data_IF_286704135997
#
_entry.id   IF_286704135997
#
_cell.length_a   1.000
_cell.length_b   1.000
_cell.length_c   1.000
_cell.angle_alpha   90.00
_cell.angle_beta   90.00
_cell.angle_gamma   90.00
#
_symmetry.space_group_name_H-M   'P 1'
#
loop_
_entity.id
_entity.type
_entity.pdbx_description
1 polymer ?
#
# COMPACT_ATOMS: atom_id res chain seq x y z
N UNK A 1 -35.13 8.28 -6.32
CA UNK A 1 -35.69 8.60 -4.76
C UNK A 1 -34.46 7.79 -3.75
N UNK A 2 -33.08 8.37 -3.62
CA UNK A 2 -32.23 8.33 -2.85
C UNK A 2 -32.19 7.90 -1.52
N UNK A 3 -31.86 6.83 -0.81
CA UNK A 3 -31.84 6.49 0.27
C UNK A 3 -30.83 6.76 1.10
N UNK A 4 -31.46 7.43 2.40
CA UNK A 4 -29.94 8.22 3.31
C UNK A 4 -29.23 7.28 3.92
N UNK A 5 -27.97 7.92 4.34
CA UNK A 5 -26.70 6.80 4.79
C UNK A 5 -26.99 5.81 5.56
N UNK A 6 -28.05 6.46 7.04
CA UNK A 6 -28.29 5.44 8.14
C UNK A 6 -28.99 4.16 7.49
N UNK A 7 -29.27 4.25 6.04
CA UNK A 7 -29.60 2.55 5.61
C UNK A 7 -28.25 1.57 5.02
N UNK A 8 -27.16 2.70 4.67
CA UNK A 8 -26.24 1.27 4.23
C UNK A 8 -25.59 0.43 5.32
N UNK A 9 -25.92 0.97 6.68
CA UNK A 9 -25.33 0.91 7.95
C UNK A 9 -26.22 -0.16 8.35
N UNK A 10 -27.11 -0.14 8.16
CA UNK A 10 -28.30 -1.58 8.74
C UNK A 10 -28.94 -2.56 7.91
N UNK A 11 -28.01 -2.88 6.68
CA UNK A 11 -28.55 -4.09 5.77
C UNK A 11 -27.63 -4.78 5.21
N UNK A 12 -26.99 -5.73 6.46
CA UNK A 12 -25.95 -6.94 6.44
C UNK A 12 -26.02 -7.40 4.85
N UNK A 13 -27.34 -7.79 4.62
CA UNK A 13 -27.87 -7.61 3.52
C UNK A 13 -27.21 -7.24 1.94
N UNK A 14 -27.04 -6.13 2.25
CA UNK A 14 -26.25 -5.09 1.14
C UNK A 14 -25.29 -5.23 1.08
N UNK A 15 -24.71 -5.37 1.83
CA UNK A 15 -23.01 -5.73 2.06
C UNK A 15 -22.90 -7.46 1.78
N UNK A 16 -23.79 -8.43 1.81
CA UNK A 16 -23.73 -9.58 1.26
C UNK A 16 -24.55 -9.36 0.01
N UNK A 17 -25.16 -8.53 -0.67
CA UNK A 17 -25.35 -7.97 -2.28
C UNK A 17 -24.08 -7.71 -2.66
N UNK A 18 -23.23 -6.99 -2.16
CA UNK A 18 -22.33 -6.57 -2.74
C UNK A 18 -21.49 -7.69 -3.11
N UNK A 19 -21.01 -8.49 -2.46
CA UNK A 19 -20.18 -9.92 -2.62
C UNK A 19 -20.77 -10.58 -3.28
N UNK A 20 -21.96 -10.97 -3.33
CA UNK A 20 -22.92 -11.99 -4.51
C UNK A 20 -22.61 -11.16 -6.00
N UNK A 21 -22.13 -9.89 -6.51
CA UNK A 21 -21.67 -9.55 -8.04
C UNK A 21 -20.40 -9.72 -7.85
N UNK A 22 -20.12 -10.65 -8.68
CA UNK A 22 -18.65 -10.50 -9.02
C UNK A 22 -18.58 -9.75 -10.55
N UNK A 23 -18.42 -8.66 -10.43
CA UNK A 23 -18.78 -7.75 -10.96
C UNK A 23 -17.19 -7.23 -10.81
N UNK A 24 -16.02 -7.02 -12.08
CA UNK A 24 -14.84 -6.71 -11.71
C UNK A 24 -14.78 -5.07 -12.17
N UNK A 25 -15.07 -4.58 -11.63
CA UNK A 25 -15.96 -2.73 -12.23
C UNK A 25 -15.23 -2.10 -10.53
N UNK A 26 -14.13 -1.55 -9.72
CA UNK A 26 -14.57 -0.65 -9.14
C UNK A 26 -15.61 -0.03 -8.34
N UNK A 27 -16.22 0.03 -7.34
CA UNK A 27 -17.52 0.13 -6.47
C UNK A 27 -17.21 1.31 -5.81
N UNK A 28 -17.73 2.60 -6.09
CA UNK A 28 -17.53 3.68 -4.94
C UNK A 28 -18.56 3.32 -4.10
N UNK A 29 -17.96 3.29 -2.69
CA UNK A 29 -18.52 2.50 -1.31
C UNK A 29 -19.32 4.02 -0.53
N UNK A 30 -19.15 5.15 -0.98
CA UNK A 30 -19.44 6.67 0.17
C UNK A 30 -19.97 7.18 -1.01
N UNK A 31 -21.09 8.07 -0.70
CA UNK A 31 -21.56 9.54 -1.58
C UNK A 31 -20.70 10.29 -1.34
N UNK A 32 -20.07 10.34 -1.25
CA UNK A 32 -18.91 11.71 -1.22
C UNK A 32 -17.88 11.37 -2.18
N UNK A 33 -17.62 10.28 -2.64
CA UNK A 33 -16.71 9.27 -3.93
C UNK A 33 -15.05 9.10 -3.44
N UNK A 34 -14.74 9.44 -2.27
CA UNK A 34 -13.65 9.02 -2.12
C UNK A 34 -13.48 8.07 -1.30
N UNK A 35 -14.09 6.79 -1.35
CA UNK A 35 -14.10 5.39 -0.98
C UNK A 35 -14.07 4.85 -1.91
N UNK A 36 -13.74 3.65 -2.39
CA UNK A 36 -13.43 2.81 -3.54
C UNK A 36 -12.99 1.31 -3.03
N UNK A 37 -14.03 0.43 -3.79
CA UNK A 37 -13.72 -0.66 -3.37
C UNK A 37 -13.36 -2.02 -5.14
N UNK A 38 -12.20 -1.75 -4.50
CA UNK A 38 -11.24 -2.17 -6.32
C UNK A 38 -11.88 -4.07 -6.90
N UNK A 39 -12.59 -4.63 -5.60
CA UNK A 39 -12.98 -5.94 -6.23
C UNK A 39 -12.19 -7.26 -4.79
N UNK A 40 -12.52 -7.85 -5.12
CA UNK A 40 -12.03 -9.37 -3.96
C UNK A 40 -10.89 -10.02 -3.94
N UNK A 41 -10.24 -9.53 -5.53
CA UNK A 41 -9.18 -10.23 -5.90
C UNK A 41 -8.37 -9.33 -6.53
N UNK A 42 -7.13 -9.54 -7.54
CA UNK A 42 -6.61 -8.88 -8.05
C UNK A 42 -6.79 -7.95 -9.07
N UNK A 43 -7.32 -6.61 -8.50
CA UNK A 43 -8.17 -5.79 -8.89
C UNK A 43 -6.98 -4.23 -8.75
N UNK A 44 -5.94 -4.52 -7.96
CA UNK A 44 -4.96 -2.88 -7.69
C UNK A 44 -4.61 -2.55 -8.61
N UNK A 45 -4.56 -2.82 -10.24
CA UNK A 45 -4.01 -2.33 -11.10
C UNK A 45 -5.34 -0.90 -11.77
N UNK A 46 -6.73 -1.22 -10.84
CA UNK A 46 -7.32 0.19 -11.50
C UNK A 46 -7.14 0.91 -10.37
N UNK A 47 -6.47 0.89 -9.37
CA UNK A 47 -6.05 2.42 -8.83
C UNK A 47 -5.18 3.29 -9.51
N UNK A 48 -4.73 2.96 -10.82
CA UNK A 48 -4.12 3.90 -11.67
C UNK A 48 -5.14 4.95 -12.49
N UNK A 49 -6.10 4.20 -12.59
CA UNK A 49 -6.83 5.18 -13.47
C UNK A 49 -7.70 6.34 -12.52
N UNK A 50 -7.85 5.38 -11.23
CA UNK A 50 -8.33 6.76 -10.33
C UNK A 50 -7.32 7.94 -9.67
N UNK A 51 -6.16 7.30 -9.70
CA UNK A 51 -4.90 8.15 -9.19
C UNK A 51 -5.12 9.26 -10.59
N UNK A 52 -4.80 9.10 -11.82
CA UNK A 52 -5.04 10.15 -12.93
C UNK A 52 -5.68 10.97 -12.47
N UNK A 53 -6.95 11.23 -11.72
CA UNK A 53 -8.12 11.87 -11.63
C UNK A 53 -7.82 13.17 -10.43
N UNK A 54 -6.40 12.61 -9.81
CA UNK A 54 -5.54 13.27 -8.70
C UNK A 54 -5.56 15.05 -9.55
N UNK A 55 -5.93 15.72 -8.60
CA UNK A 55 -5.15 17.09 -9.34
C UNK A 55 -4.45 17.78 -8.16
N UNK A 56 -3.84 17.86 -6.97
CA UNK A 56 -2.91 17.94 -6.06
C UNK A 56 -2.05 16.78 -6.14
N UNK A 57 -0.41 17.88 -5.67
CA UNK A 57 0.43 16.89 -5.28
C UNK A 57 0.48 16.40 -4.00
N UNK A 58 0.34 15.15 -3.91
CA UNK A 58 0.15 13.68 -3.26
C UNK A 58 1.19 12.86 -2.95
N UNK A 59 0.99 12.23 -1.77
CA UNK A 59 1.70 10.97 -1.21
C UNK A 59 1.08 9.89 -1.17
N UNK A 60 1.02 8.95 -2.24
CA UNK A 60 0.42 7.56 -1.71
C UNK A 60 0.60 6.74 -0.58
N UNK A 61 0.23 6.67 -0.08
CA UNK A 61 0.34 5.87 1.25
C UNK A 61 0.22 4.12 0.80
N UNK A 62 0.72 3.47 0.68
CA UNK A 62 0.14 1.67 -0.05
C UNK A 62 0.52 0.95 0.78
N UNK A 63 -0.59 0.61 1.36
CA UNK A 63 -0.13 -1.09 2.09
C UNK A 63 -0.56 -1.96 2.09
N UNK A 64 0.08 -2.96 1.44
CA UNK A 64 0.15 -4.41 0.71
C UNK A 64 1.53 -5.49 1.12
N UNK A 65 1.16 -6.19 1.16
CA UNK A 65 2.12 -7.53 1.79
C UNK A 65 3.07 -7.75 0.08
N UNK A 66 3.00 -7.36 -0.82
CA UNK A 66 3.47 -7.22 -2.52
C UNK A 66 4.02 -5.78 -2.56
N UNK A 67 4.89 -6.00 -3.37
CA UNK A 67 5.38 -4.64 -4.11
C UNK A 67 4.77 -3.75 -4.66
N UNK A 68 4.02 -4.49 -6.13
CA UNK A 68 3.47 -4.39 -7.21
C UNK A 68 4.43 -3.48 -8.01
N UNK A 69 5.65 -3.33 -8.07
CA UNK A 69 6.92 -2.45 -8.95
C UNK A 69 7.61 -3.30 -9.52
N UNK A 70 7.15 -3.96 -10.16
CA UNK A 70 8.03 -4.84 -10.88
C UNK A 70 8.40 -4.39 -12.21
N UNK A 71 9.73 -4.28 -12.64
CA UNK A 71 10.00 -3.51 -13.42
C UNK A 71 10.02 -4.96 -14.80
N UNK A 72 9.38 -5.00 -15.69
CA UNK A 72 9.20 -6.40 -16.82
C UNK A 72 7.84 -5.95 -17.52
N UNK A 73 7.05 -5.28 -17.48
CA UNK A 73 5.76 -5.15 -18.07
C UNK A 73 5.52 -3.76 -19.20
N UNK A 74 5.30 -3.94 -20.34
CA UNK A 74 4.83 -2.89 -21.34
C UNK A 74 3.46 -2.96 -21.14
N UNK A 75 2.56 -3.80 -20.16
CA UNK A 75 1.23 -3.66 -19.81
C UNK A 75 1.19 -3.32 -18.45
N UNK A 76 0.53 -2.42 -18.31
CA UNK A 76 -0.44 -2.42 -16.74
C UNK A 76 -0.61 -4.05 -16.39
N UNK A 77 -0.52 -4.60 -15.38
CA UNK A 77 -1.30 -5.34 -14.18
C UNK A 77 -1.21 -5.14 -13.12
N UNK A 78 -1.49 -5.94 -11.78
CA UNK A 78 -1.53 -5.25 -10.32
C UNK A 78 0.14 -6.00 -9.86
N UNK A 79 0.51 -6.19 -10.52
CA UNK A 79 2.51 -6.56 -10.50
C UNK A 79 2.99 -5.35 -10.26
N UNK A 80 2.56 -4.71 -11.25
CA UNK A 80 3.34 -3.70 -11.76
C UNK A 80 3.33 -2.04 -11.80
N UNK A 81 1.98 -2.17 -10.62
CA UNK A 81 0.83 -0.95 -11.12
C UNK A 81 1.50 0.39 -10.37
N UNK A 82 2.32 0.16 -9.90
CA UNK A 82 3.55 0.89 -8.72
C UNK A 82 4.10 2.02 -10.09
N UNK A 83 4.92 1.79 -11.17
CA UNK A 83 5.52 2.00 -11.82
C UNK A 83 4.90 2.57 -13.12
N UNK A 84 3.09 2.68 -12.88
CA UNK A 84 2.17 3.48 -13.44
C UNK A 84 1.81 4.31 -12.88
N UNK A 85 1.63 4.23 -11.38
CA UNK A 85 1.08 5.63 -10.68
C UNK A 85 1.93 6.52 -10.63
N UNK A 86 3.54 6.20 -10.45
CA UNK A 86 4.74 7.33 -10.09
C UNK A 86 4.76 7.97 -11.51
N UNK A 87 4.07 7.67 -12.60
CA UNK A 87 4.01 8.36 -13.76
C UNK A 87 3.39 9.54 -13.79
N UNK A 88 2.65 9.65 -12.78
CA UNK A 88 1.71 10.86 -12.52
C UNK A 88 2.55 11.98 -11.92
N UNK A 89 2.43 12.61 -12.44
CA UNK A 89 3.57 13.91 -11.78
C UNK A 89 2.96 14.60 -10.61
N UNK A 90 1.75 14.39 -10.34
CA UNK A 90 1.08 14.71 -9.22
C UNK A 90 1.54 13.66 -8.00
N UNK A 91 1.99 12.46 -8.24
CA UNK A 91 2.67 11.65 -6.81
C UNK A 91 3.80 11.87 -6.88
N UNK A 92 4.12 12.71 -5.71
CA UNK A 92 5.29 12.85 -5.58
C UNK A 92 6.33 12.15 -4.45
N UNK A 93 5.77 10.70 -4.40
CA UNK A 93 6.48 9.45 -3.55
C UNK A 93 5.10 8.37 -3.38
N UNK A 94 5.56 7.18 -3.24
CA UNK A 94 4.59 6.17 -2.42
C UNK A 94 5.61 6.06 -1.23
N UNK A 95 4.87 5.73 -0.20
CA UNK A 95 5.21 4.99 1.16
C UNK A 95 4.93 3.47 1.13
N UNK A 96 4.97 2.60 1.13
CA UNK A 96 4.84 0.91 1.36
C UNK A 96 4.86 1.16 2.51
N UNK A 97 3.74 0.35 3.24
CA UNK A 97 3.26 -0.37 4.60
C UNK A 97 3.44 -1.58 4.74
N UNK A 98 3.87 -2.20 5.59
CA UNK A 98 4.08 -4.07 5.32
C UNK A 98 5.06 -4.52 4.84
N UNK A 99 4.72 -4.86 3.68
CA UNK A 99 5.69 -5.93 2.60
C UNK A 99 6.40 -6.79 2.87
N UNK A 100 6.06 -7.96 3.36
CA UNK A 100 6.27 -9.42 3.84
C UNK A 100 6.62 -10.43 2.87
N UNK A 101 5.60 -9.94 1.98
CA UNK A 101 6.30 -11.32 0.41
C UNK A 101 7.16 -10.52 -0.15
N UNK A 102 6.61 -8.85 -0.79
CA UNK A 102 7.61 -8.23 -1.65
C UNK A 102 9.36 -8.55 -1.00
N UNK A 103 9.33 -8.20 0.27
CA UNK A 103 10.83 -8.26 0.99
C UNK A 103 11.46 -9.73 1.29
N UNK A 104 10.64 -10.75 1.39
CA UNK A 104 11.08 -12.28 1.97
C UNK A 104 11.35 -13.02 0.54
N UNK A 105 10.14 -12.49 -0.04
CA UNK A 105 10.47 -13.53 -1.41
C UNK A 105 10.72 -13.33 -3.02
N UNK A 106 10.58 -11.98 -2.70
CA UNK A 106 10.20 -11.18 -4.20
C UNK A 106 11.54 -10.34 -4.31
N UNK A 107 12.20 -9.88 -3.28
CA UNK A 107 13.36 -9.26 -3.09
C UNK A 107 14.21 -8.96 -4.28
N UNK A 108 14.20 -9.07 -5.19
CA UNK A 108 15.33 -9.71 -6.38
C UNK A 108 14.47 -9.61 -7.68
N UNK A 109 13.83 -10.07 -8.24
CA UNK A 109 12.80 -9.69 -9.49
C UNK A 109 11.55 -8.72 -9.22
N UNK A 110 11.18 -8.40 -8.23
CA UNK A 110 9.51 -7.73 -8.44
C UNK A 110 9.82 -6.06 -7.84
N UNK A 111 10.83 -5.57 -6.96
CA UNK A 111 10.89 -4.15 -6.42
C UNK A 111 11.55 -3.14 -7.94
N UNK A 112 11.16 -2.25 -8.10
CA UNK A 112 11.85 -1.36 -9.50
C UNK A 112 12.79 -0.58 -8.02
N UNK A 113 14.42 -1.04 -8.05
CA UNK A 113 15.28 -0.73 -7.41
C UNK A 113 15.76 1.12 -7.63
N UNK A 114 15.35 1.24 -8.89
CA UNK A 114 15.45 2.73 -9.10
C UNK A 114 14.60 3.96 -7.93
N UNK A 115 13.13 3.53 -8.46
CA UNK A 115 12.26 4.03 -7.64
C UNK A 115 12.34 4.21 -5.81
N UNK A 116 13.55 3.32 -5.33
CA UNK A 116 13.91 2.95 -3.78
C UNK A 116 14.74 3.89 -3.56
N UNK A 117 15.78 3.80 -4.62
CA UNK A 117 17.05 4.79 -4.85
C UNK A 117 17.05 6.51 -4.96
N UNK A 118 16.41 6.35 -5.90
CA UNK A 118 16.00 7.71 -5.62
C UNK A 118 14.77 8.37 -4.37
N UNK A 119 14.17 7.66 -3.99
CA UNK A 119 13.46 7.90 -2.30
C UNK A 119 11.84 8.29 -3.30
N UNK A 120 11.73 7.56 -4.46
CA UNK A 120 10.15 7.94 -5.01
C UNK A 120 9.52 6.48 -4.30
N UNK A 121 10.01 5.33 -3.68
CA UNK A 121 9.41 4.34 -3.02
C UNK A 121 10.55 4.53 -1.90
N UNK A 122 9.64 4.62 -0.91
CA UNK A 122 9.77 4.06 0.76
C UNK A 122 9.29 3.23 1.40
N UNK A 123 10.23 2.02 2.17
CA UNK A 123 9.62 1.46 2.49
C UNK A 123 9.44 1.11 3.83
N UNK A 124 8.38 0.94 4.72
CA UNK A 124 8.28 0.41 6.72
C UNK A 124 7.39 -0.86 6.89
N UNK A 125 7.92 -1.65 6.41
CA UNK A 125 7.88 -3.23 6.83
C UNK A 125 7.14 -3.24 8.31
N UNK A 126 6.14 -4.25 7.66
CA UNK A 126 4.83 -4.60 9.37
C UNK A 126 6.32 -4.90 10.63
N UNK A 127 7.49 -5.98 9.90
CA UNK A 127 8.65 -6.66 11.44
C UNK A 127 9.62 -6.06 10.70
N UNK A 128 10.41 -6.95 11.65
CA UNK A 128 12.00 -6.32 11.16
C UNK A 128 12.36 -7.04 10.04
N UNK A 129 12.96 -6.78 8.47
CA UNK A 129 13.04 -7.45 7.30
C UNK A 129 14.99 -7.41 7.08
N UNK A 130 15.25 -7.87 6.95
CA UNK A 130 16.75 -7.68 6.12
C UNK A 130 16.42 -8.25 4.51
N UNK A 131 16.65 -7.29 4.06
CA UNK A 131 16.61 -7.83 2.15
C UNK A 131 17.37 -8.11 1.28
N UNK A 132 17.79 -8.91 0.76
CA UNK A 132 19.10 -8.73 -0.11
C UNK A 132 18.81 -8.38 -1.34
N UNK A 133 19.54 -7.51 -2.31
CA UNK A 133 19.29 -7.11 -3.38
C UNK A 133 20.80 -7.47 -3.80
N UNK A 134 20.57 -8.18 -5.37
CA UNK A 134 21.55 -7.94 -6.60
C UNK A 134 21.97 -6.86 -7.36
N UNK A 135 23.21 -6.87 -7.59
CA UNK A 135 23.26 -5.01 -8.65
C UNK A 135 24.51 -4.69 -7.42
N UNK A 136 25.15 -3.67 -8.86
CA UNK A 136 26.19 -2.89 -8.74
C UNK A 136 25.46 -1.52 -7.84
N UNK A 137 24.32 -1.12 -7.87
CA UNK A 137 23.88 0.53 -7.25
C UNK A 137 23.70 -0.08 -5.64
N UNK A 138 23.94 0.53 -5.15
CA UNK A 138 23.84 0.83 -3.37
C UNK A 138 21.96 1.68 -3.12
N UNK A 139 21.23 1.41 -2.19
CA UNK A 139 20.24 1.71 -2.12
C UNK A 139 20.02 2.60 -1.37
N UNK A 140 21.41 3.28 -0.43
CA UNK A 140 21.81 3.99 0.56
C UNK A 140 20.71 5.48 -0.21
N UNK A 141 19.76 5.64 1.06
CA UNK A 141 19.03 6.72 1.37
C UNK A 141 18.69 6.57 2.74
N UNK A 142 17.79 8.41 3.42
CA UNK A 142 17.55 8.19 5.00
C UNK A 142 16.41 7.83 5.15
N UNK A 143 16.16 7.00 4.72
CA UNK A 143 14.86 6.04 5.25
C UNK A 143 15.19 4.28 5.19
N UNK A 144 16.67 4.55 4.85
CA UNK A 144 16.76 3.06 5.19
C UNK A 144 17.21 3.14 6.27
N UNK A 145 17.69 2.00 6.90
CA UNK A 145 18.30 1.80 8.55
C UNK A 145 19.79 1.36 7.95
N UNK A 146 20.20 0.43 7.87
CA UNK A 146 21.46 0.09 7.25
C UNK A 146 21.16 -0.65 6.26
N UNK A 147 22.43 -0.34 5.36
CA UNK A 147 23.02 -0.80 4.31
C UNK A 147 24.04 -1.57 4.26
N UNK A 148 24.64 -2.76 3.65
CA UNK A 148 25.93 -3.41 3.91
C UNK A 148 25.91 -4.42 2.57
N UNK A 149 27.51 -4.15 2.00
CA UNK A 149 27.68 -4.49 0.78
C UNK A 149 28.36 -5.90 1.28
N UNK A 150 27.92 -6.84 0.21
CA UNK A 150 28.47 -8.49 -0.22
C UNK A 150 29.65 -8.35 -0.43
N UNK A 151 30.49 -8.29 0.06
CA UNK A 151 31.94 -8.34 -0.19
C UNK A 151 32.32 -9.80 -0.74
N UNK A 152 31.25 -11.04 -0.53
CA UNK A 152 31.89 -12.08 -1.47
C UNK A 152 31.45 -12.17 -2.48
N UNK A 153 30.31 -11.66 -2.82
CA UNK A 153 29.21 -12.10 -4.21
C UNK A 153 30.43 -10.40 -4.86
N UNK A 154 30.84 -9.83 -4.55
CA UNK A 154 30.97 -8.84 -4.87
C UNK A 154 32.79 -9.10 -5.77
N UNK A 155 33.34 -10.27 -4.73
CA UNK A 155 34.58 -11.14 -5.04
C UNK A 155 34.23 -11.21 -6.12
N UNK A 156 33.01 -12.29 -6.43
CA UNK A 156 33.24 -13.46 -7.43
C UNK A 156 32.83 -13.07 -8.89
N UNK A 157 32.01 -11.43 -8.67
CA UNK A 157 31.76 -10.58 -10.02
C UNK A 157 30.09 -10.68 -9.68
N UNK A 158 29.85 -10.90 -8.69
CA UNK A 158 28.12 -10.80 -8.29
C UNK A 158 27.69 -10.07 -6.62
N UNK A 159 28.21 -8.35 -7.04
CA UNK A 159 27.83 -7.37 -6.17
C UNK A 159 26.00 -7.67 -5.97
N UNK A 160 26.14 -7.14 -4.55
CA UNK A 160 25.07 -7.15 -3.49
C UNK A 160 25.20 -6.39 -2.08
N UNK A 161 23.77 -6.08 -1.87
CA UNK A 161 23.90 -5.56 -0.36
C UNK A 161 22.47 -6.12 0.08
N UNK A 162 22.75 -6.40 1.18
CA UNK A 162 21.75 -6.63 2.68
C UNK A 162 21.02 -5.27 2.74
N UNK A 163 19.75 -4.93 2.71
CA UNK A 163 19.64 -3.59 3.63
C UNK A 163 18.25 -3.72 4.79
N UNK A 164 19.07 -3.51 5.99
CA UNK A 164 18.01 -3.57 7.20
C UNK A 164 16.96 -2.48 6.86
N UNK A 165 15.48 -2.39 7.36
CA UNK A 165 14.58 -1.39 7.10
C UNK A 165 14.14 -0.88 8.40
N UNK A 166 13.80 0.72 8.31
CA UNK A 166 13.13 0.67 9.40
C UNK A 166 11.21 0.13 9.87
N UNK A 167 10.95 -0.70 10.43
CA UNK A 167 9.55 -1.63 10.55
C UNK A 167 8.85 0.10 10.70
N UNK A 168 7.32 0.21 10.74
CA UNK A 168 6.73 0.60 10.93
C UNK A 168 6.71 1.36 12.07
N UNK A 169 6.76 0.50 13.08
CA UNK A 169 6.72 1.16 14.89
C UNK A 169 8.14 1.78 15.00
N UNK A 170 9.24 1.37 14.13
CA UNK A 170 10.78 2.43 14.51
C UNK A 170 10.62 3.13 13.30
N UNK A 171 9.78 3.27 12.35
CA UNK A 171 9.50 4.80 11.69
C UNK A 171 8.82 5.86 12.24
N UNK A 172 7.56 5.16 12.87
CA UNK A 172 6.99 6.33 13.28
C UNK A 172 7.69 6.72 14.94
N UNK A 173 8.42 6.24 15.85
CA UNK A 173 9.44 6.70 16.43
C UNK A 173 10.45 7.49 16.35
N UNK A 174 11.08 6.86 14.83
CA UNK A 174 12.31 8.08 14.63
C UNK A 174 12.04 9.15 13.59
N UNK A 175 9.81 9.25 13.57
CA UNK A 175 9.78 10.36 12.67
C UNK A 175 9.59 10.26 11.50
N UNK A 176 10.40 8.85 10.74
CA UNK A 176 10.73 8.42 9.37
C UNK A 176 9.26 8.53 8.61
N UNK A 177 8.19 8.29 8.95
CA UNK A 177 7.11 7.83 8.66
C UNK A 177 6.69 9.57 8.37
N UNK A 178 6.62 10.34 9.15
CA UNK A 178 6.54 11.99 8.47
C UNK A 178 7.36 12.49 7.62
N UNK A 179 8.52 12.09 7.62
CA UNK A 179 9.70 12.72 6.80
C UNK A 179 9.44 11.68 5.33
N UNK A 180 9.38 11.03 5.61
CA UNK A 180 8.74 10.41 4.04
C UNK A 180 7.56 10.51 3.37
N UNK A 181 5.72 11.64 4.34
CA UNK A 181 5.37 12.07 3.60
C UNK A 181 5.79 13.38 2.70
N UNK A 182 5.59 13.59 1.49
CA UNK A 182 6.04 14.50 0.73
C UNK A 182 4.90 15.89 0.49
N UNK A 183 4.05 15.21 1.20
CA UNK A 183 2.41 16.48 1.26
C UNK A 183 1.29 16.32 2.29
N UNK A 184 0.91 17.85 2.53
CA UNK A 184 -0.40 17.24 3.87
C UNK A 184 -1.40 16.69 2.71
N UNK A 185 -1.40 16.51 1.52
CA UNK A 185 -2.19 15.71 0.58
C UNK A 185 -2.06 14.16 0.59
N UNK A 186 -2.78 13.17 1.50
CA UNK A 186 -2.43 11.75 1.36
C UNK A 186 -3.49 11.22 0.42
N UNK A 187 -2.87 10.30 -0.22
CA UNK A 187 -4.03 9.03 -0.88
C UNK A 187 -4.07 7.85 -0.35
N UNK A 188 -4.71 6.92 0.32
CA UNK A 188 -4.32 5.54 0.72
C UNK A 188 -4.89 4.37 -0.52
N UNK A 189 -3.93 3.73 -0.53
CA UNK A 189 -4.57 2.09 -1.26
C UNK A 189 -4.37 0.84 -0.34
N UNK A 190 -5.11 0.18 -0.29
CA UNK A 190 -4.92 -0.86 1.04
C UNK A 190 -5.36 -1.81 -0.07
N UNK A 191 -4.54 -2.88 -0.63
CA UNK A 191 -4.74 -4.25 -0.39
C UNK A 191 -4.58 -5.04 0.84
N UNK A 192 -6.00 -5.85 1.33
CA UNK A 192 -6.01 -6.21 2.35
C UNK A 192 -5.04 -7.81 2.95
N UNK A 193 -4.44 -8.39 1.30
CA UNK A 193 -3.81 -8.73 1.96
C UNK A 193 -2.39 -8.42 2.90
N UNK A 194 -2.31 -7.38 2.59
CA UNK A 194 -1.49 -6.99 3.64
C UNK A 194 -1.45 -7.35 5.60
N UNK A 195 -3.22 -7.83 5.61
CA UNK A 195 -3.07 -8.86 6.70
C UNK A 195 -2.66 -10.40 7.14
N UNK A 196 -2.80 -10.65 8.09
CA UNK A 196 -2.69 -12.35 8.29
C UNK A 196 -3.58 -12.55 7.44
N UNK A 197 -3.32 -14.16 7.65
CA UNK A 197 -4.13 -14.79 6.97
C UNK A 197 -5.34 -15.29 7.57
N UNK A 198 -5.55 -15.18 8.41
CA UNK A 198 -6.48 -15.34 9.71
C UNK A 198 -7.56 -14.40 9.46
N UNK A 199 -7.42 -13.55 8.90
CA UNK A 199 -8.51 -12.16 8.14
C UNK A 199 -8.59 -12.11 7.03
N UNK A 200 -8.35 -13.39 6.39
CA UNK A 200 -8.45 -13.59 4.74
C UNK A 200 -7.80 -14.49 3.67
N UNK A 201 -7.28 -15.16 3.65
CA UNK A 201 -6.60 -16.19 2.84
C UNK A 201 -6.45 -15.63 1.17
N UNK A 202 -5.47 -14.95 0.49
CA UNK A 202 -5.24 -14.67 -0.43
C UNK A 202 -4.47 -15.78 -1.27
N UNK A 203 -4.58 -15.36 -2.59
CA UNK A 203 -3.89 -16.44 -3.43
C UNK A 203 -2.68 -16.30 -3.52
N UNK A 204 -1.81 -14.98 -3.84
CA UNK A 204 -0.58 -14.65 -3.83
C UNK A 204 -0.14 -14.66 -2.53
N UNK A 205 -0.31 -14.90 -1.14
CA UNK A 205 -0.12 -14.72 0.21
C UNK A 205 -0.60 -13.64 1.07
N UNK A 206 -0.58 -13.50 2.21
CA UNK A 206 -0.89 -12.54 3.01
C UNK A 206 0.72 -11.86 3.91
N UNK A 207 0.23 -11.07 4.21
CA UNK A 207 0.54 -10.03 5.12
C UNK A 207 0.86 -10.47 6.99
N UNK A 208 1.60 -9.22 7.76
CA UNK A 208 1.45 -9.50 9.13
C UNK A 208 0.98 -8.84 9.79
N UNK A 209 0.28 -7.60 9.45
CA UNK A 209 -0.88 -6.94 9.98
C UNK A 209 -1.55 -7.58 11.20
N UNK A 210 -2.46 -7.46 12.06
CA UNK A 210 -3.77 -7.29 12.31
C UNK A 210 -4.30 -6.74 11.66
N UNK A 211 -5.64 -6.23 11.91
CA UNK A 211 -6.80 -5.62 12.17
C UNK A 211 -6.60 -4.30 12.80
N UNK A 212 -6.17 -4.56 14.32
CA UNK A 212 -6.10 -3.62 15.16
C UNK A 212 -4.74 -2.36 14.59
N UNK A 213 -3.60 -3.46 14.51
CA UNK A 213 -2.55 -2.71 13.67
C UNK A 213 -3.06 -1.20 12.56
N UNK A 214 -3.54 -2.30 11.42
CA UNK A 214 -3.77 -1.95 10.69
C UNK A 214 -5.41 -0.03 10.35
N UNK A 215 -5.78 -0.70 12.01
CA UNK A 215 -6.88 0.78 12.13
C UNK A 215 -5.67 1.60 13.14
N UNK A 216 -5.14 1.24 13.88
CA UNK A 216 -4.21 1.97 14.64
C UNK A 216 -3.19 3.09 14.14
N UNK A 217 -3.18 2.67 12.59
CA UNK A 217 -1.95 3.23 11.51
C UNK A 217 -3.00 4.30 10.31
N UNK A 218 -3.74 3.48 10.25
CA UNK A 218 -5.19 4.90 9.74
C UNK A 218 -5.42 5.82 10.63
N UNK A 219 -5.89 5.49 11.97
CA UNK A 219 -5.90 6.40 12.76
C UNK A 219 -4.75 7.82 12.92
N UNK A 220 -3.84 7.36 13.30
CA UNK A 220 -2.70 8.09 12.71
C UNK A 220 -2.52 8.88 11.90
N UNK A 221 -2.71 8.31 10.38
CA UNK A 221 -2.59 9.09 9.64
C UNK A 221 -3.59 9.93 9.37
N UNK A 222 -5.02 9.57 9.33
CA UNK A 222 -6.21 10.58 9.32
C UNK A 222 -6.02 11.81 10.02
N UNK A 223 -5.71 11.35 11.44
CA UNK A 223 -5.13 12.70 12.69
C UNK A 223 -4.08 13.55 11.96
N UNK A 224 -3.26 13.36 11.35
CA UNK A 224 -2.10 14.46 11.33
C UNK A 224 -1.93 14.40 9.97
N UNK A 225 -2.85 13.77 8.18
CA UNK A 225 -2.45 14.54 6.99
C UNK A 225 -4.00 14.58 6.56
N UNK A 226 -4.16 15.23 5.07
CA UNK A 226 -5.41 15.41 4.66
C UNK A 226 -5.40 14.42 4.01
N UNK A 227 -6.59 13.13 4.32
CA UNK A 227 -7.10 12.44 3.52
C UNK A 227 -7.49 12.10 2.49
N UNK A 228 -7.24 12.92 1.32
CA UNK A 228 -7.98 13.09 -0.22
C UNK A 228 -8.72 11.89 -1.00
N UNK A 229 -8.46 10.59 -0.68
CA UNK A 229 -9.28 9.46 -0.93
C UNK A 229 -9.14 7.75 -0.87
N UNK A 230 -9.31 7.01 -0.90
CA UNK A 230 -9.20 5.86 -0.25
C UNK A 230 -9.45 4.93 -0.92
N UNK A 231 -8.71 4.19 -1.52
CA UNK A 231 -9.06 2.54 -2.57
C UNK A 231 -8.81 1.66 -1.40
N UNK A 232 -9.50 0.33 -1.62
CA UNK A 232 -9.50 -0.94 -0.98
C UNK A 232 -9.66 -2.44 -1.80
N UNK A 233 -8.98 -2.95 -1.85
CA UNK A 233 -8.81 -4.02 -2.73
C UNK A 233 -8.50 -5.91 -1.66
N UNK A 234 -9.05 -6.65 -2.05
CA UNK A 234 -9.13 -7.89 -1.33
C UNK A 234 -10.49 -8.17 -0.44
N UNK A 235 -10.11 -9.45 0.52
CA UNK A 235 -11.45 -9.93 1.25
C UNK A 235 -12.33 -9.42 1.58
N UNK A 236 -13.63 -9.67 1.35
CA UNK A 236 -14.73 -8.73 1.29
C UNK A 236 -15.35 -8.67 2.88
N UNK A 237 -15.07 -9.53 3.56
CA UNK A 237 -15.71 -9.63 5.17
C UNK A 237 -14.39 -9.03 5.88
N UNK A 238 -13.51 -8.07 5.60
CA UNK A 238 -12.62 -7.01 5.71
C UNK A 238 -13.63 -6.06 5.83
N UNK A 239 -14.69 -5.47 4.76
CA UNK A 239 -14.48 -4.38 4.60
C UNK A 239 -15.82 -4.16 5.88
N UNK A 240 -16.75 -4.95 6.63
CA UNK A 240 -17.60 -4.56 7.20
C UNK A 240 -16.97 -3.86 8.67
N UNK A 241 -15.76 -4.09 9.21
CA UNK A 241 -15.31 -3.44 10.11
C UNK A 241 -14.36 -2.18 9.48
N UNK A 242 -13.71 -2.47 8.20
CA UNK A 242 -12.41 -1.25 7.86
C UNK A 242 -13.49 -0.26 7.18
N UNK A 243 -14.81 -0.40 6.18
CA UNK A 243 -15.40 0.76 5.93
C UNK A 243 -15.82 1.72 7.09
N UNK A 244 -17.15 1.23 7.90
CA UNK A 244 -17.36 1.92 9.20
C UNK A 244 -16.38 2.60 10.04
N UNK A 245 -14.67 2.29 9.74
CA UNK A 245 -13.53 2.83 10.35
C UNK A 245 -13.44 4.08 9.82
N UNK A 246 -13.16 3.69 9.00
CA UNK A 246 -12.56 4.81 7.86
C UNK A 246 -13.36 5.71 7.43
N UNK A 247 -14.78 6.15 8.16
CA UNK A 247 -15.62 6.67 7.60
C UNK A 247 -15.86 7.65 8.65
N UNK A 248 -15.83 7.30 9.76
CA UNK A 248 -15.74 7.59 11.13
C UNK A 248 -15.04 8.49 11.24
N UNK A 249 -13.37 7.90 10.59
CA UNK A 249 -12.22 9.30 11.06
C UNK A 249 -12.27 10.38 9.65
N UNK A 250 -13.14 9.76 8.31
CA UNK A 250 -12.97 11.01 7.71
C UNK A 250 -14.12 12.07 8.07
N UNK A 251 -14.81 11.78 9.06
CA UNK A 251 -16.03 13.19 9.76
C UNK A 251 -15.42 13.93 10.66
N UNK A 252 -13.72 13.52 11.10
CA UNK A 252 -13.32 14.30 12.39
C UNK A 252 -12.67 15.45 11.52
N UNK A 253 -12.20 15.31 10.49
CA UNK A 253 -11.86 16.99 9.67
C UNK A 253 -13.13 17.82 9.30
#
# INVERSE_FOLDING_TARGET
MYSTIPELLKNKKKIDEISAQNSPAPKQLNTAGNIWYLGSNSYDHHNVEILKTLKKQTTLIFFDAHSDDRVSSEKLDCGNWINWALKNPNILRVVWIGGSQGLLKEAQPWGNYEHIQAGKMVIFPARNFVTYFKGALSPTHKFVKRVSYDSIGGFFGFPGYSIDWYNFSEALKTQKLEESIASRDIYISIDLDVLKEEFGKTPWGNGLFTDAELKDILDELYKNYNVTGVNICGPEKCLSWLVPHIIKMSRRL
#
